data_IF_576646096007
#
_entry.id   IF_576646096007
#
_cell.length_a   1.000
_cell.length_b   1.000
_cell.length_c   1.000
_cell.angle_alpha   90.00
_cell.angle_beta   90.00
_cell.angle_gamma   90.00
#
_symmetry.space_group_name_H-M   'P 1'
#
loop_
_entity.id
_entity.type
_entity.pdbx_description
1 polymer ?
#
# COMPACT_ATOMS: atom_id res chain seq x y z
N UNK A 1 -5.04 -21.89 14.61
CA UNK A 1 -3.56 -21.46 14.36
C UNK A 1 -3.36 -22.64 13.42
N UNK A 2 -2.59 -22.65 12.86
CA UNK A 2 -1.99 -23.65 12.10
C UNK A 2 -0.06 -23.70 12.19
N UNK A 3 0.08 -24.51 13.01
CA UNK A 3 1.58 -24.87 13.12
C UNK A 3 2.05 -25.97 11.85
N UNK A 4 3.57 -24.99 11.30
CA UNK A 4 4.23 -25.70 9.97
C UNK A 4 4.14 -24.82 8.90
N UNK A 5 3.79 -25.67 7.55
CA UNK A 5 3.71 -24.97 6.64
C UNK A 5 2.49 -24.78 5.71
N UNK A 6 1.83 -25.66 6.44
CA UNK A 6 0.38 -25.08 6.51
C UNK A 6 -0.52 -24.00 5.80
N UNK A 7 -1.11 -24.36 4.99
CA UNK A 7 -2.28 -23.14 4.47
C UNK A 7 -3.56 -22.96 5.17
N UNK A 8 -3.75 -21.60 5.08
CA UNK A 8 -4.96 -21.43 5.82
C UNK A 8 -5.82 -20.79 4.70
N UNK A 9 -7.36 -21.36 4.82
CA UNK A 9 -8.54 -20.53 3.74
C UNK A 9 -9.41 -20.77 5.06
N UNK A 10 -10.33 -19.58 5.15
CA UNK A 10 -11.18 -19.11 6.18
C UNK A 10 -12.09 -18.24 5.22
N UNK A 11 -13.49 -18.60 5.12
CA UNK A 11 -14.91 -18.24 4.30
C UNK A 11 -15.66 -17.62 5.52
N UNK A 12 -16.38 -16.72 5.35
CA UNK A 12 -16.99 -16.57 6.12
C UNK A 12 -18.27 -15.57 5.72
N UNK A 13 -19.62 -15.94 5.90
CA UNK A 13 -20.93 -15.50 5.80
C UNK A 13 -21.37 -13.72 6.08
N UNK A 14 -20.41 -13.74 7.57
CA UNK A 14 -19.70 -12.05 7.71
C UNK A 14 -18.70 -12.02 7.70
N UNK A 15 -18.68 -10.93 8.68
CA UNK A 15 -17.24 -10.26 9.02
C UNK A 15 -16.29 -11.14 9.23
N UNK A 16 -14.90 -11.27 9.10
CA UNK A 16 -13.66 -11.99 9.99
C UNK A 16 -13.11 -10.71 11.27
N UNK A 17 -13.02 -11.55 12.03
CA UNK A 17 -12.23 -11.07 13.03
C UNK A 17 -11.24 -11.50 13.69
N UNK A 18 -9.71 -11.36 13.15
CA UNK A 18 -8.00 -11.92 14.07
C UNK A 18 -8.11 -11.74 15.29
N UNK A 19 -7.80 -12.61 15.98
CA UNK A 19 -6.83 -12.65 17.00
C UNK A 19 -5.42 -13.03 16.74
N UNK A 20 -5.09 -13.44 18.06
CA UNK A 20 -3.32 -13.78 17.39
C UNK A 20 -3.25 -15.68 16.60
N UNK A 21 -2.67 -14.92 15.34
CA UNK A 21 -2.65 -16.17 14.47
C UNK A 21 -1.96 -16.28 13.66
N UNK A 22 -1.45 -17.51 13.36
CA UNK A 22 -0.07 -17.93 12.92
C UNK A 22 -0.23 -19.02 11.66
N UNK A 23 -0.21 -18.31 10.69
CA UNK A 23 -0.52 -19.36 9.38
C UNK A 23 0.83 -19.67 8.84
N UNK A 24 1.71 -20.67 8.61
CA UNK A 24 2.91 -21.19 8.27
C UNK A 24 2.92 -21.41 6.96
N UNK A 25 2.20 -21.57 5.86
CA UNK A 25 2.03 -21.01 3.96
C UNK A 25 0.96 -19.91 4.09
N UNK A 26 0.61 -19.82 3.14
CA UNK A 26 -0.36 -19.43 2.54
C UNK A 26 -2.00 -18.57 2.99
N UNK A 27 -2.12 -17.81 3.49
CA UNK A 27 -3.54 -17.48 3.89
C UNK A 27 -4.41 -17.23 2.94
N UNK A 28 -5.90 -17.32 2.99
CA UNK A 28 -7.03 -16.46 1.90
C UNK A 28 -7.78 -16.34 2.98
N UNK A 29 -8.16 -15.54 2.92
CA UNK A 29 -9.38 -14.93 3.94
C UNK A 29 -10.99 -14.24 3.34
N UNK A 30 -11.77 -14.80 2.87
CA UNK A 30 -13.04 -14.09 2.76
C UNK A 30 -14.57 -13.85 3.42
N UNK A 31 -14.42 -12.52 3.73
CA UNK A 31 -15.68 -12.13 4.38
C UNK A 31 -16.73 -11.62 2.90
N UNK A 32 -18.23 -12.32 3.28
CA UNK A 32 -19.05 -12.05 2.23
C UNK A 32 -19.78 -11.08 2.19
N UNK A 33 -20.31 -10.77 3.54
CA UNK A 33 -20.94 -9.70 4.11
C UNK A 33 -20.82 -8.84 4.85
N UNK A 34 -19.32 -8.80 5.66
CA UNK A 34 -18.95 -7.85 6.44
C UNK A 34 -17.46 -7.76 6.58
N UNK A 35 -16.81 -6.43 7.40
CA UNK A 35 -15.31 -6.64 7.14
C UNK A 35 -14.41 -7.40 7.57
N UNK A 36 -13.10 -7.35 7.02
CA UNK A 36 -12.12 -8.53 7.51
C UNK A 36 -11.54 -7.09 8.81
N UNK A 37 -10.99 -7.48 9.92
CA UNK A 37 -10.59 -6.91 11.46
C UNK A 37 -9.85 -7.52 11.98
N UNK A 38 -8.84 -6.88 12.89
CA UNK A 38 -8.40 -7.73 13.81
C UNK A 38 -8.47 -7.40 15.27
N UNK A 39 -9.03 -8.49 16.14
CA UNK A 39 -9.28 -7.89 17.67
C UNK A 39 -7.71 -7.29 18.46
N UNK A 40 -7.61 -6.09 19.28
CA UNK A 40 -6.23 -6.15 19.96
C UNK A 40 -5.54 -5.62 19.27
N UNK A 41 -4.06 -6.09 20.09
CA UNK A 41 -2.90 -5.47 19.80
C UNK A 41 -2.36 -7.22 18.90
N UNK A 42 -2.50 -7.86 18.92
CA UNK A 42 -2.30 -9.28 18.69
C UNK A 42 -1.91 -10.00 17.52
N UNK A 43 -0.75 -10.06 16.83
CA UNK A 43 -0.23 -10.55 15.67
C UNK A 43 -1.13 -11.27 14.84
N UNK A 44 -1.09 -10.89 13.32
CA UNK A 44 -1.58 -11.62 12.35
C UNK A 44 -0.43 -12.17 11.41
N UNK A 45 0.53 -13.26 12.09
CA UNK A 45 1.70 -13.77 11.17
C UNK A 45 1.36 -14.55 10.07
N UNK A 46 1.65 -14.34 9.09
CA UNK A 46 1.68 -15.57 7.53
C UNK A 46 3.45 -15.39 6.91
N UNK A 47 3.52 -16.55 6.90
CA UNK A 47 5.02 -16.81 5.95
C UNK A 47 4.60 -16.93 4.70
N UNK A 48 3.48 -17.22 4.26
CA UNK A 48 3.36 -17.34 2.73
C UNK A 48 2.68 -16.40 2.41
N UNK A 49 1.75 -15.88 0.75
CA UNK A 49 1.03 -14.84 0.32
C UNK A 49 -0.02 -14.62 1.66
N UNK A 50 -0.73 -13.76 1.06
CA UNK A 50 -1.65 -13.30 2.15
C UNK A 50 -3.09 -12.59 1.10
N UNK A 51 -3.88 -13.21 1.17
CA UNK A 51 -4.85 -12.58 -0.10
C UNK A 51 -6.30 -12.88 1.17
N UNK A 52 -6.95 -11.06 1.35
CA UNK A 52 -8.06 -10.57 1.78
C UNK A 52 -8.88 -10.03 0.96
N UNK A 53 -10.23 -10.53 1.32
CA UNK A 53 -11.09 -10.21 0.04
C UNK A 53 -13.18 -9.79 1.28
N UNK A 54 -13.02 -8.72 1.24
CA UNK A 54 -14.60 -8.38 1.23
C UNK A 54 -15.53 -8.22 -0.13
N UNK A 55 -16.57 -9.10 -0.32
CA UNK A 55 -17.32 -9.02 -1.55
C UNK A 55 -18.56 -8.16 -1.04
N UNK A 56 -18.97 -8.07 0.11
CA UNK A 56 -20.03 -6.92 0.40
C UNK A 56 -19.44 -5.41 -0.14
N UNK A 57 -20.50 -4.63 -0.72
CA UNK A 57 -20.03 -2.97 -0.97
C UNK A 57 -19.65 -2.74 -0.08
N UNK A 58 -18.51 -1.80 -0.26
CA UNK A 58 -18.28 -0.65 0.95
C UNK A 58 -17.65 -1.70 2.53
N UNK A 59 -17.70 -3.02 2.40
CA UNK A 59 -16.68 -3.50 3.47
C UNK A 59 -15.51 -3.40 3.70
N UNK A 60 -14.96 -3.00 4.47
CA UNK A 60 -13.77 -2.50 4.92
C UNK A 60 -12.69 -4.21 5.30
N UNK A 61 -11.31 -3.85 4.96
CA UNK A 61 -10.08 -4.78 5.32
C UNK A 61 -9.29 -3.45 6.33
N UNK A 62 -9.51 -4.17 7.54
CA UNK A 62 -8.47 -3.34 8.58
C UNK A 62 -7.55 -4.31 9.14
N UNK A 63 -6.81 -3.93 9.48
CA UNK A 63 -5.14 -5.01 9.51
C UNK A 63 -4.29 -3.60 10.02
N UNK A 64 -4.27 -3.43 11.19
CA UNK A 64 -3.60 -2.16 11.98
C UNK A 64 -2.75 -2.67 12.88
N UNK A 65 -2.98 -4.19 13.14
CA UNK A 65 -1.86 -4.20 14.22
C UNK A 65 -0.58 -3.97 13.60
N UNK A 66 0.41 -2.88 14.66
CA UNK A 66 1.63 -2.56 14.39
C UNK A 66 3.06 -3.63 14.45
N UNK A 67 2.33 -5.16 14.80
CA UNK A 67 3.26 -6.30 14.82
C UNK A 67 2.95 -7.25 14.49
N UNK A 68 2.06 -7.19 12.91
CA UNK A 68 1.56 -8.03 11.88
C UNK A 68 2.92 -8.40 11.15
N UNK A 69 2.76 -9.71 10.50
CA UNK A 69 4.33 -10.04 9.99
C UNK A 69 3.80 -10.65 9.19
N UNK A 70 3.90 -10.12 7.54
CA UNK A 70 3.42 -10.75 6.43
C UNK A 70 4.88 -10.84 5.65
N UNK A 71 5.38 -11.80 5.78
CA UNK A 71 6.58 -12.42 4.97
C UNK A 71 6.42 -12.57 3.21
N UNK A 72 5.12 -13.00 3.09
CA UNK A 72 4.72 -13.16 1.63
C UNK A 72 3.71 -11.57 1.06
N UNK A 73 3.76 -12.02 -0.44
CA UNK A 73 2.96 -10.25 -0.67
C UNK A 73 1.67 -10.64 0.08
N UNK A 74 0.73 -9.28 -0.34
CA UNK A 74 0.07 -9.20 0.66
C UNK A 74 -1.03 -8.43 -0.60
N UNK A 75 -2.25 -9.34 -1.09
CA UNK A 75 -3.33 -8.83 -1.67
C UNK A 75 -4.53 -8.81 -1.10
N UNK A 76 -5.10 -7.16 -0.95
CA UNK A 76 -6.46 -6.52 -0.45
C UNK A 76 -7.34 -6.48 -1.33
N UNK A 77 -9.03 -7.02 -1.67
CA UNK A 77 -9.66 -7.26 -2.45
C UNK A 77 -10.60 -6.58 -1.79
N UNK A 78 -11.55 -5.39 -1.60
CA UNK A 78 -12.64 -5.01 -1.72
C UNK A 78 -13.78 -3.89 -2.71
N UNK A 79 -14.68 -3.78 -2.59
CA UNK A 79 -15.37 -3.37 -3.69
C UNK A 79 -16.59 -2.17 -3.06
N UNK A 80 -16.87 -1.49 -3.53
CA UNK A 80 -17.68 0.09 -3.31
C UNK A 80 -17.00 0.87 -3.61
N UNK A 81 -17.07 2.04 -3.32
CA UNK A 81 -16.29 3.21 -2.95
C UNK A 81 -15.73 4.03 -1.34
N UNK A 82 -17.03 2.98 -0.44
CA UNK A 82 -17.02 2.84 0.74
C UNK A 82 -15.68 1.73 1.54
N UNK A 83 -15.54 0.97 0.30
CA UNK A 83 -14.52 -0.28 0.72
C UNK A 83 -13.49 -0.07 0.89
N UNK A 84 -12.74 0.19 2.03
CA UNK A 84 -11.91 0.75 2.48
C UNK A 84 -10.73 -0.42 2.70
N UNK A 85 -9.18 -0.05 2.43
CA UNK A 85 -8.25 -1.01 2.83
C UNK A 85 -7.29 -0.68 3.65
N UNK A 86 -7.05 -0.77 5.01
CA UNK A 86 -5.71 -0.79 5.83
C UNK A 86 -4.49 -1.92 5.92
N UNK A 87 -3.65 -1.82 6.04
CA UNK A 87 -2.57 -2.98 6.31
C UNK A 87 -1.11 -2.21 6.99
N UNK A 88 -0.90 -2.83 8.01
CA UNK A 88 0.45 -2.15 8.78
C UNK A 88 1.08 -3.86 8.73
N UNK A 89 2.60 -3.72 8.58
CA UNK A 89 3.55 -4.94 8.89
C UNK A 89 4.43 -4.15 9.60
N UNK A 90 5.16 -4.85 10.66
CA UNK A 90 5.81 -4.87 11.25
C UNK A 90 7.53 -4.60 10.83
N UNK A 91 7.50 -5.41 9.31
CA UNK A 91 8.57 -5.07 8.53
C UNK A 91 8.31 -4.27 7.44
N UNK A 92 9.23 -5.21 6.26
CA UNK A 92 9.15 -4.39 5.04
C UNK A 92 8.02 -5.36 4.33
N UNK A 93 6.91 -4.52 3.83
CA UNK A 93 5.58 -5.00 2.97
C UNK A 93 5.59 -4.89 1.74
N UNK A 94 5.33 -5.76 1.34
CA UNK A 94 5.15 -6.26 -0.14
C UNK A 94 3.31 -6.49 -0.73
N UNK A 95 3.11 -5.49 -1.64
CA UNK A 95 2.08 -5.81 -1.78
C UNK A 95 1.55 -6.64 -3.16
N UNK A 96 1.02 -7.65 -3.50
CA UNK A 96 0.32 -8.05 -4.43
C UNK A 96 -0.74 -7.77 -4.78
N UNK A 97 -1.02 -8.14 -5.98
CA UNK A 97 -2.01 -7.57 -7.07
C UNK A 97 -3.35 -7.44 -6.00
N UNK A 98 -3.95 -6.09 -6.09
CA UNK A 98 -4.61 -5.96 -5.18
C UNK A 98 -5.89 -4.74 -5.88
N UNK A 99 -7.15 -4.71 -5.34
CA UNK A 99 -8.07 -4.25 -5.98
C UNK A 99 -9.34 -3.58 -4.29
N UNK A 100 -8.95 -2.19 -4.71
CA UNK A 100 -9.25 -1.43 -3.66
C UNK A 100 -10.37 -0.55 -4.05
N UNK A 101 -11.90 -0.79 -3.73
CA UNK A 101 -12.94 0.14 -4.11
C UNK A 101 -12.74 1.39 -3.20
N UNK A 102 -12.28 1.91 -2.42
CA UNK A 102 -12.33 2.70 -1.37
C UNK A 102 -10.78 3.17 -1.19
N UNK A 103 -10.66 3.67 -0.10
CA UNK A 103 -8.95 4.41 0.28
C UNK A 103 -7.63 3.10 0.65
N UNK A 104 -6.62 3.66 0.45
CA UNK A 104 -5.30 2.27 1.01
C UNK A 104 -5.00 3.49 1.91
N UNK A 105 -4.88 2.76 2.45
CA UNK A 105 -3.36 3.06 3.91
C UNK A 105 -2.46 1.71 4.19
N UNK A 106 -1.26 1.97 3.07
CA UNK A 106 -0.22 0.90 3.75
C UNK A 106 0.75 1.51 4.02
N UNK A 107 1.75 0.52 5.36
CA UNK A 107 2.34 0.96 6.19
C UNK A 107 3.46 -0.09 6.93
N UNK A 108 4.75 0.08 6.10
CA UNK A 108 5.57 -0.80 7.09
C UNK A 108 6.66 0.17 8.12
N UNK A 109 6.63 -0.71 9.17
CA UNK A 109 7.01 -0.32 10.19
C UNK A 109 8.57 -0.01 10.20
N UNK A 110 9.51 -1.24 9.70
CA UNK A 110 10.64 -1.10 9.37
C UNK A 110 11.19 -1.49 8.29
N UNK A 111 11.10 -1.18 7.55
CA UNK A 111 11.53 -1.71 5.96
C UNK A 111 10.34 -0.94 5.11
N UNK A 112 11.27 -1.62 3.96
CA UNK A 112 10.40 -0.94 2.82
C UNK A 112 9.28 -1.47 2.26
N UNK A 113 8.58 -0.42 1.40
CA UNK A 113 7.08 -1.05 0.90
C UNK A 113 7.53 -1.45 -0.87
N UNK A 114 7.10 -2.17 -1.30
CA UNK A 114 7.06 -2.77 -3.10
C UNK A 114 5.32 -3.19 -2.93
N UNK A 115 5.59 -3.52 -4.74
CA UNK A 115 4.57 -4.15 -5.27
C UNK A 115 5.11 -5.11 -5.93
N UNK A 116 4.62 -6.26 -6.28
CA UNK A 116 4.63 -7.65 -6.93
C UNK A 116 3.67 -7.81 -7.34
N UNK A 117 2.48 -7.18 -7.39
CA UNK A 117 1.08 -7.02 -8.32
C UNK A 117 0.97 -6.00 -8.57
N UNK A 118 0.26 -5.92 -9.61
CA UNK A 118 -1.11 -4.42 -9.73
C UNK A 118 -1.74 -4.00 -8.92
N UNK A 119 -1.79 -2.84 -8.61
CA UNK A 119 -2.09 -2.03 -7.97
C UNK A 119 -3.42 -1.10 -8.51
N UNK A 120 -4.79 -1.35 -8.24
CA UNK A 120 -6.26 -0.99 -8.98
C UNK A 120 -7.10 -0.17 -7.64
N UNK A 121 -6.28 1.36 -7.54
CA UNK A 121 -7.15 1.83 -6.46
C UNK A 121 -8.11 3.13 -6.35
N UNK A 122 -9.04 3.16 -6.51
CA UNK A 122 -10.04 4.13 -6.78
C UNK A 122 -10.38 5.28 -6.14
N UNK A 123 -10.63 5.00 -4.78
CA UNK A 123 -9.79 6.28 -3.26
C UNK A 123 -8.73 6.87 -3.53
N UNK A 124 -8.41 7.62 -2.50
CA UNK A 124 -7.23 8.31 -2.08
C UNK A 124 -6.13 6.70 -1.66
N UNK A 125 -4.83 7.16 -1.85
CA UNK A 125 -3.57 6.22 -1.53
C UNK A 125 -2.66 6.54 -0.46
N UNK A 126 -2.32 5.87 0.45
CA UNK A 126 -1.50 6.62 1.13
C UNK A 126 -0.43 5.39 1.68
N UNK A 127 0.96 5.29 1.08
CA UNK A 127 2.17 4.72 1.25
C UNK A 127 2.98 4.90 2.46
N UNK A 128 3.16 4.41 3.54
CA UNK A 128 4.30 4.89 4.85
C UNK A 128 5.47 3.81 5.29
N UNK A 129 7.04 4.44 4.96
CA UNK A 129 7.42 3.78 5.49
C UNK A 129 8.13 4.08 7.15
N UNK A 130 8.63 3.96 7.96
CA UNK A 130 8.64 4.24 9.57
C UNK A 130 10.01 4.28 9.70
N UNK A 131 10.51 3.68 9.31
CA UNK A 131 12.55 3.55 9.41
C UNK A 131 13.15 4.13 8.44
N UNK A 132 13.86 4.76 9.11
CA UNK A 132 15.09 5.61 8.26
C UNK A 132 15.37 4.96 6.98
N UNK A 133 15.62 5.64 5.92
CA UNK A 133 15.69 5.27 4.86
C UNK A 133 15.48 3.98 4.01
N UNK A 134 14.37 4.13 4.48
CA UNK A 134 13.43 2.66 3.81
C UNK A 134 12.88 3.55 2.42
N UNK A 135 12.71 2.76 1.24
CA UNK A 135 12.20 2.92 0.41
C UNK A 135 10.93 2.60 -0.14
N UNK A 136 9.98 3.47 -1.18
CA UNK A 136 9.21 2.81 -1.49
C UNK A 136 9.36 2.99 -3.31
N UNK A 137 8.81 1.37 -3.29
CA UNK A 137 9.09 1.18 -4.43
C UNK A 137 7.52 0.75 -5.11
N UNK A 138 6.49 1.49 -5.63
CA UNK A 138 5.62 0.69 -6.64
C UNK A 138 5.71 1.16 -8.44
N UNK A 139 6.63 -0.23 -8.94
CA UNK A 139 7.16 0.30 -10.08
C UNK A 139 6.10 -0.63 -10.82
N UNK A 140 5.46 -1.68 -10.59
CA UNK A 140 4.58 -2.42 -11.47
C UNK A 140 4.32 -1.74 -12.74
N UNK A 141 4.05 -1.86 -13.93
CA UNK A 141 3.46 -1.12 -15.17
C UNK A 141 2.20 -0.91 -15.05
N UNK A 142 1.18 -1.91 -14.47
CA UNK A 142 -0.43 -1.63 -14.76
C UNK A 142 -0.56 -1.76 -13.09
N UNK A 143 -0.21 -0.54 -12.51
CA UNK A 143 -0.84 0.07 -11.64
C UNK A 143 -1.91 1.08 -11.84
N UNK A 144 -2.99 1.30 -11.30
CA UNK A 144 -3.98 2.02 -11.86
C UNK A 144 -4.27 2.72 -10.53
N UNK A 145 -3.98 4.54 -10.70
CA UNK A 145 -4.50 5.34 -9.56
C UNK A 145 -5.70 6.27 -9.51
N UNK A 146 -6.73 6.10 -9.19
CA UNK A 146 -8.20 6.71 -9.47
C UNK A 146 -7.91 8.15 -8.95
N UNK A 147 -7.26 8.17 -7.83
CA UNK A 147 -7.33 9.26 -6.62
C UNK A 147 -6.11 9.72 -6.27
N UNK A 148 -5.75 10.87 -5.63
CA UNK A 148 -4.67 11.27 -5.04
C UNK A 148 -4.18 10.02 -4.52
N UNK A 149 -2.51 10.10 -4.28
CA UNK A 149 -1.62 9.22 -3.91
C UNK A 149 -0.48 9.83 -2.82
N UNK A 150 -0.65 9.58 -2.06
CA UNK A 150 0.24 10.11 -0.74
C UNK A 150 1.79 9.26 -0.49
N UNK A 151 3.27 9.38 -0.44
CA UNK A 151 3.81 8.83 -0.70
C UNK A 151 4.95 9.44 0.93
N UNK A 152 5.30 8.48 1.54
CA UNK A 152 5.94 9.29 2.94
C UNK A 152 7.50 7.88 3.46
N UNK A 153 8.39 8.27 2.75
CA UNK A 153 9.49 7.22 2.58
C UNK A 153 10.59 8.14 3.48
N UNK A 154 9.79 8.33 4.67
CA UNK A 154 10.67 8.94 6.02
C UNK A 154 10.32 8.72 7.51
N UNK A 155 11.68 7.74 7.50
CA UNK A 155 11.16 7.42 9.45
C UNK A 155 11.33 8.35 10.48
N UNK A 156 11.24 9.49 9.89
CA UNK A 156 11.28 10.93 11.07
C UNK A 156 12.63 11.14 11.38
N UNK A 157 13.61 10.82 10.95
CA UNK A 157 14.89 10.75 10.88
C UNK A 157 15.68 11.24 9.49
N UNK A 158 17.22 12.07 9.76
CA UNK A 158 17.73 12.10 8.96
C UNK A 158 17.68 11.47 7.55
N UNK A 159 17.65 10.15 7.16
CA UNK A 159 18.15 9.41 6.07
C UNK A 159 16.99 9.17 5.74
N UNK A 160 16.55 9.44 4.15
CA UNK A 160 15.21 9.54 3.42
C UNK A 160 15.48 8.31 2.49
N UNK A 161 14.21 7.53 2.31
CA UNK A 161 14.07 6.31 1.11
C UNK A 161 14.34 6.68 -0.10
N UNK A 162 14.56 6.22 -1.22
CA UNK A 162 14.43 6.35 -2.59
C UNK A 162 13.23 5.73 -2.38
N UNK A 163 12.03 6.68 -3.72
CA UNK A 163 10.98 6.55 -4.33
C UNK A 163 10.54 6.39 -5.40
N UNK A 164 10.14 4.82 -5.98
CA UNK A 164 9.63 4.83 -7.49
C UNK A 164 7.88 4.93 -7.29
N UNK A 165 7.76 5.59 -8.05
CA UNK A 165 6.39 5.37 -8.71
C UNK A 165 5.63 5.23 -10.00
N UNK A 166 4.82 4.61 -10.47
CA UNK A 166 4.48 4.22 -11.63
C UNK A 166 2.73 4.33 -11.30
N UNK A 167 2.54 4.96 -12.89
CA UNK A 167 0.71 5.27 -12.66
C UNK A 167 0.44 4.81 -14.14
N UNK A 168 -0.30 4.17 -14.52
CA UNK A 168 -0.70 3.62 -15.71
C UNK A 168 -1.43 5.12 -15.96
N UNK A 169 -2.06 6.28 -15.45
CA UNK A 169 -2.35 7.40 -16.10
C UNK A 169 -1.45 8.49 -15.64
N UNK A 170 -1.99 9.68 -16.15
CA UNK A 170 -1.10 10.76 -15.75
C UNK A 170 -0.77 10.97 -13.91
N UNK A 171 0.55 11.89 -13.69
CA UNK A 171 0.56 12.03 -12.70
C UNK A 171 0.77 13.54 -12.70
N UNK A 172 0.23 14.47 -11.21
CA UNK A 172 0.88 15.82 -11.25
C UNK A 172 1.16 16.04 -9.57
N UNK A 173 2.38 16.80 -9.75
CA UNK A 173 2.63 16.52 -8.55
C UNK A 173 2.44 17.98 -7.23
N UNK A 174 1.35 17.79 -6.49
CA UNK A 174 0.64 18.44 -5.91
C UNK A 174 1.37 18.89 -4.65
N UNK A 175 0.88 19.71 -3.97
CA UNK A 175 1.03 20.15 -2.33
C UNK A 175 0.26 19.30 -0.94
N UNK A 176 -0.76 19.05 -1.56
CA UNK A 176 -2.34 18.17 -1.54
C UNK A 176 -2.23 17.29 -2.04
N UNK A 177 -2.34 15.94 -1.71
CA UNK A 177 -3.17 14.89 -2.22
C UNK A 177 -4.77 15.04 -1.91
N UNK A 178 -5.31 15.86 -3.06
CA UNK A 178 -6.88 16.01 -3.11
C UNK A 178 -7.51 15.74 -4.32
N UNK A 179 -7.34 15.56 -5.72
CA UNK A 179 -7.81 14.93 -6.88
C UNK A 179 -6.95 13.75 -7.71
N UNK A 180 -8.01 13.34 -8.66
CA UNK A 180 -7.50 12.30 -9.32
C UNK A 180 -5.96 13.43 -10.19
N UNK A 181 -5.14 11.94 -9.68
CA UNK A 181 -3.14 12.23 -10.50
C UNK A 181 -2.41 13.05 -9.38
N UNK A 182 -2.84 13.45 -8.59
CA UNK A 182 -2.26 14.49 -7.83
C UNK A 182 -1.29 13.12 -6.88
N UNK A 183 -0.22 13.26 -6.66
CA UNK A 183 1.34 12.93 -6.10
C UNK A 183 1.74 13.35 -5.53
N UNK A 184 1.37 13.52 -3.92
CA UNK A 184 2.18 14.46 -3.07
C UNK A 184 2.81 13.44 -2.69
N UNK A 185 4.12 13.86 -2.11
CA UNK A 185 5.63 13.13 -1.54
C UNK A 185 5.79 13.70 -0.48
N UNK A 186 5.18 13.52 0.58
CA UNK A 186 5.73 14.27 2.10
C UNK A 186 7.28 13.10 2.06
N UNK A 187 8.27 13.77 2.30
CA UNK A 187 9.28 13.74 2.91
C UNK A 187 9.71 14.71 3.72
N UNK A 188 9.78 14.29 4.86
CA UNK A 188 9.72 14.88 6.29
C UNK A 188 9.11 16.55 6.10
N UNK A 189 9.41 17.00 7.58
CA UNK A 189 9.17 18.47 7.77
C UNK A 189 9.63 19.72 6.58
N UNK A 190 10.35 19.43 5.95
CA UNK A 190 11.43 20.38 5.11
C UNK A 190 10.66 19.86 3.46
N UNK A 191 10.11 19.13 3.07
CA UNK A 191 9.44 18.44 1.68
C UNK A 191 10.13 18.09 0.97
N UNK A 192 11.63 17.72 1.17
CA UNK A 192 12.52 17.09 0.61
C UNK A 192 12.32 15.69 0.49
N UNK A 193 12.41 15.60 -0.99
CA UNK A 193 12.73 13.69 -0.92
C UNK A 193 14.04 13.34 -1.01
N UNK A 194 14.84 13.11 0.18
CA UNK A 194 16.22 12.59 0.40
C UNK A 194 17.07 11.90 -0.09
N UNK A 195 15.96 10.89 -0.94
CA UNK A 195 16.51 10.01 -1.35
C UNK A 195 17.02 10.42 -3.23
N UNK A 196 16.59 9.06 -4.11
CA UNK A 196 16.23 9.31 -5.29
C UNK A 196 14.53 9.31 -5.75
N UNK A 197 14.08 10.10 -6.47
CA UNK A 197 12.94 10.50 -7.40
C UNK A 197 12.45 9.43 -8.76
N UNK A 198 11.96 8.30 -8.92
CA UNK A 198 11.75 7.93 -10.00
C UNK A 198 10.04 7.99 -10.20
N UNK A 199 9.45 8.60 -11.25
CA UNK A 199 7.86 8.49 -11.55
C UNK A 199 7.97 8.90 -13.31
N UNK A 200 6.91 7.43 -13.68
CA UNK A 200 6.55 7.05 -14.83
C UNK A 200 4.77 7.17 -15.03
N UNK A 201 4.59 7.96 -15.32
CA UNK A 201 3.28 8.22 -15.94
C UNK A 201 3.15 7.02 -17.54
N UNK A 202 2.84 5.70 -17.77
CA UNK A 202 2.49 4.79 -18.59
C UNK A 202 1.63 5.70 -19.80
N UNK A 203 0.70 6.24 -19.30
CA UNK A 203 -0.24 7.42 -20.27
C UNK A 203 -0.15 8.61 -19.99
N UNK A 204 -0.31 9.39 -20.83
CA UNK A 204 -0.37 11.24 -20.12
C UNK A 204 1.00 11.66 -19.69
N UNK A 205 0.67 12.76 -19.17
CA UNK A 205 1.70 13.61 -18.83
C UNK A 205 2.16 13.58 -17.52
N UNK A 206 3.47 14.20 -17.22
CA UNK A 206 3.78 14.10 -15.49
C UNK A 206 3.79 15.86 -15.67
N UNK A 207 2.89 16.32 -14.75
CA UNK A 207 3.05 18.23 -14.44
C UNK A 207 3.37 18.33 -12.63
N UNK A 208 3.55 19.84 -12.70
CA UNK A 208 4.09 20.11 -11.01
C UNK A 208 3.17 21.59 -11.35
N UNK A 209 2.42 21.49 -10.10
CA UNK A 209 2.18 22.90 -9.66
C UNK A 209 2.65 23.21 -8.34
N UNK A 210 3.53 22.60 -7.77
CA UNK A 210 4.24 23.27 -6.42
C UNK A 210 6.02 22.60 -6.87
N UNK A 211 6.92 23.23 -5.48
CA UNK A 211 8.12 23.04 -5.98
C UNK A 211 8.33 21.48 -5.35
N UNK A 212 9.00 21.07 -6.37
CA UNK A 212 9.64 19.39 -5.65
C UNK A 212 11.05 19.59 -5.26
N UNK A 213 11.56 19.10 -4.23
CA UNK A 213 12.53 18.90 -3.88
C UNK A 213 12.95 18.13 -3.66
N UNK A 214 14.60 17.47 -4.10
CA UNK A 214 14.89 15.99 -4.28
C UNK A 214 16.59 16.13 -4.34
N UNK A 215 16.88 15.56 -3.24
CA UNK A 215 18.50 15.67 -2.93
C UNK A 215 19.32 14.91 -3.74
N UNK A 216 18.79 13.70 -4.03
CA UNK A 216 19.51 12.84 -4.90
C UNK A 216 19.01 12.73 -6.23
N UNK A 217 19.15 11.77 -7.35
CA UNK A 217 18.81 11.94 -8.74
C UNK A 217 17.24 11.69 -9.00
N UNK A 218 16.83 12.53 -10.10
CA UNK A 218 15.52 12.39 -10.42
C UNK A 218 15.08 11.80 -11.83
N UNK A 219 14.21 11.17 -11.72
CA UNK A 219 14.04 10.49 -13.18
C UNK A 219 12.65 10.78 -13.82
N UNK A 220 12.00 10.81 -14.55
CA UNK A 220 10.41 11.32 -15.19
C UNK A 220 10.10 10.77 -16.42
N UNK A 221 9.48 9.80 -16.64
CA UNK A 221 9.39 9.03 -17.71
C UNK A 221 7.72 8.95 -18.19
N UNK A 222 7.67 9.56 -19.58
CA UNK A 222 5.97 9.82 -19.73
C UNK A 222 5.76 8.43 -21.17
N UNK A 223 5.11 7.94 -20.85
CA UNK A 223 4.82 6.82 -22.17
C UNK A 223 4.20 7.56 -23.27
N UNK A 224 4.25 7.25 -24.56
CA UNK A 224 3.67 7.64 -25.62
C UNK A 224 1.54 8.05 -25.60
N UNK A 225 1.49 8.88 -26.03
CA UNK A 225 -0.18 9.25 -26.01
C UNK A 225 -0.86 8.24 -27.01
#
# INVERSE_FOLDING_TARGET
>A
ATHGTGNGTIENDNGINFAASNVGGNLNATATLGNITESGTEALTVTGTSTFTTSASDADITLATTTNAFTGAVSLNTTGSGGNAEVIDASALNLGASTVGGTLSARAVTGDISNSGNLAITGAATFRTDADGSNIALDSSGNVFSSAVTLQADGGGEAFGNITFVDSAAVDFDSSASANGDLYINASTDGAVGGNLSVTATTGNITQNVALAVTGTSTFITGAA
#
